data_IF_025273362978
#
_entry.id   IF_025273362978
#
_cell.length_a   1.000
_cell.length_b   1.000
_cell.length_c   1.000
_cell.angle_alpha   90.00
_cell.angle_beta   90.00
_cell.angle_gamma   90.00
#
_symmetry.space_group_name_H-M   'P 1'
#
loop_
_entity.id
_entity.type
_entity.pdbx_description
1 polymer ?
#
# COMPACT_ATOMS: atom_id res chain seq x y z
N UNK A 1 -17.11 12.89 -9.52
CA UNK A 1 -17.07 13.67 -9.14
C UNK A 1 -15.98 14.69 -10.03
N UNK A 2 -16.90 15.66 -10.65
CA UNK A 2 -15.37 16.61 -11.66
C UNK A 2 -14.04 16.72 -10.22
N UNK A 3 -12.94 17.42 -10.52
CA UNK A 3 -12.10 17.79 -9.26
C UNK A 3 -10.44 16.97 -9.62
N UNK A 4 -9.70 17.86 -9.15
CA UNK A 4 -8.43 17.19 -8.80
C UNK A 4 -8.23 16.48 -7.64
N UNK A 5 -7.85 15.37 -7.79
CA UNK A 5 -7.68 14.22 -7.06
C UNK A 5 -5.79 14.43 -6.52
N UNK A 6 -5.73 14.57 -4.99
CA UNK A 6 -4.27 14.47 -4.75
C UNK A 6 -3.88 13.50 -3.32
N UNK A 7 -3.04 12.76 -3.23
CA UNK A 7 -2.81 12.19 -1.97
C UNK A 7 -1.55 12.36 -1.07
N UNK A 8 -1.14 12.27 -0.32
CA UNK A 8 0.37 12.47 0.31
C UNK A 8 0.27 10.42 1.08
N UNK A 9 1.38 10.23 0.40
CA UNK A 9 1.95 8.76 0.90
C UNK A 9 2.98 8.90 2.11
N UNK A 10 2.55 7.31 3.07
CA UNK A 10 3.28 8.01 3.94
C UNK A 10 3.20 9.51 5.06
N UNK A 11 1.84 9.66 5.46
CA UNK A 11 1.81 10.95 5.74
C UNK A 11 2.36 11.27 6.93
N UNK A 12 3.13 11.93 7.43
CA UNK A 12 4.04 12.40 8.49
C UNK A 12 4.31 11.21 9.22
N UNK A 13 5.09 9.49 8.68
CA UNK A 13 4.67 8.63 9.62
C UNK A 13 4.29 7.62 10.26
N UNK A 14 2.76 8.30 10.24
CA UNK A 14 1.87 8.19 12.02
C UNK A 14 2.09 6.71 11.56
N UNK A 15 2.18 5.78 12.68
CA UNK A 15 1.60 4.49 13.09
C UNK A 15 1.03 3.69 14.24
N UNK A 16 0.41 3.02 13.98
CA UNK A 16 -0.31 2.54 15.32
C UNK A 16 -1.13 1.10 15.11
N UNK A 17 -2.01 0.79 16.30
CA UNK A 17 -2.85 0.04 15.90
C UNK A 17 -4.33 0.50 14.83
N UNK A 18 -4.31 -0.44 14.02
CA UNK A 18 -5.36 0.00 13.17
C UNK A 18 -6.98 -0.07 13.33
N UNK A 19 -6.77 -0.92 14.78
CA UNK A 19 -8.57 -0.47 15.44
C UNK A 19 -7.94 0.98 15.91
N UNK A 20 -6.91 1.70 16.38
CA UNK A 20 -6.90 2.78 17.61
C UNK A 20 -6.68 3.77 16.46
N UNK A 21 -6.24 3.92 15.38
CA UNK A 21 -6.19 4.84 14.55
C UNK A 21 -7.25 5.55 14.17
N UNK A 22 -7.49 6.52 14.31
CA UNK A 22 -8.83 7.39 13.49
C UNK A 22 -8.28 7.63 12.00
N UNK A 23 -9.90 7.28 11.14
CA UNK A 23 -9.88 7.91 9.75
C UNK A 23 -10.45 9.14 9.49
N UNK A 24 -10.78 9.83 9.94
CA UNK A 24 -11.45 11.22 10.55
C UNK A 24 -10.49 12.23 9.78
N UNK A 25 -10.62 12.61 8.65
CA UNK A 25 -9.68 13.56 8.78
C UNK A 25 -9.72 14.91 8.98
N UNK A 26 -8.82 15.33 9.50
CA UNK A 26 -7.74 16.78 10.33
C UNK A 26 -8.11 18.15 9.36
N UNK A 27 -7.83 19.10 9.65
CA UNK A 27 -7.15 20.20 9.17
C UNK A 27 -5.82 20.28 8.94
N UNK A 28 -4.69 19.77 9.58
CA UNK A 28 -3.70 19.36 9.17
C UNK A 28 -3.65 18.14 8.47
N UNK A 29 -4.61 17.69 7.83
CA UNK A 29 -4.41 16.55 7.17
C UNK A 29 -4.73 17.19 5.53
N UNK A 30 -5.61 18.39 5.83
CA UNK A 30 -5.60 19.27 4.33
C UNK A 30 -4.56 20.19 4.40
N UNK A 31 -4.31 21.00 5.27
CA UNK A 31 -3.27 21.40 5.10
C UNK A 31 -2.15 21.30 4.29
N UNK A 32 -1.63 20.03 4.57
CA UNK A 32 -0.13 19.36 4.49
C UNK A 32 -0.48 19.18 2.11
N UNK A 33 -1.82 18.51 2.34
CA UNK A 33 -2.28 18.59 0.57
C UNK A 33 -2.23 20.05 -0.17
N UNK A 34 -2.88 20.88 0.73
CA UNK A 34 -2.50 22.25 0.60
C UNK A 34 -1.41 22.85 0.05
N UNK A 35 -0.41 22.69 0.90
CA UNK A 35 1.30 23.26 0.63
C UNK A 35 1.26 22.36 -0.75
N UNK A 36 1.52 21.28 -1.15
CA UNK A 36 2.03 20.73 -2.08
C UNK A 36 1.02 21.16 -3.65
N UNK A 37 -0.34 21.37 -3.58
CA UNK A 37 -1.46 22.13 -4.30
C UNK A 37 -0.86 23.69 -4.64
N UNK A 38 -0.39 24.32 -3.70
CA UNK A 38 -0.21 25.60 -4.00
C UNK A 38 1.01 25.75 -5.10
N UNK A 39 2.19 24.81 -4.32
CA UNK A 39 3.56 24.89 -4.97
C UNK A 39 3.65 24.05 -6.41
N UNK A 40 2.74 23.40 -6.72
CA UNK A 40 2.47 22.66 -7.76
C UNK A 40 1.60 22.93 -8.78
N UNK A 41 0.46 23.28 -8.17
CA UNK A 41 -0.66 23.06 -9.19
C UNK A 41 -2.19 24.18 -8.62
N UNK A 42 -1.47 25.25 -8.66
CA UNK A 42 -1.80 26.32 -7.67
C UNK A 42 -3.28 26.59 -8.52
N UNK A 43 -3.69 26.59 -9.70
CA UNK A 43 -5.05 26.65 -10.51
C UNK A 43 -6.01 25.31 -10.13
N UNK A 44 -5.61 24.17 -9.16
CA UNK A 44 -6.31 23.56 -8.60
C UNK A 44 -6.30 23.53 -7.28
N UNK A 45 -6.38 24.72 -6.49
CA UNK A 45 -6.41 25.34 -4.64
C UNK A 45 -7.84 25.72 -4.52
N UNK A 46 -8.66 24.63 -4.81
CA UNK A 46 -10.11 25.29 -4.71
C UNK A 46 -10.81 24.70 -3.38
N UNK A 47 -12.80 25.09 -3.52
CA UNK A 47 -12.43 24.26 -2.35
C UNK A 47 -12.58 22.56 -2.17
N UNK A 48 -12.94 22.03 -1.05
CA UNK A 48 -12.30 20.98 -0.93
C UNK A 48 -13.60 20.01 -0.76
N UNK A 49 -13.55 19.09 -2.05
CA UNK A 49 -14.87 18.18 -2.41
C UNK A 49 -14.94 16.95 -1.08
N UNK A 50 -13.58 16.17 -1.24
CA UNK A 50 -14.26 15.02 -0.45
C UNK A 50 -12.56 15.11 0.50
N UNK A 51 -12.65 14.83 1.70
CA UNK A 51 -10.94 14.46 1.79
C UNK A 51 -11.24 13.36 2.43
N UNK A 52 -10.65 11.92 2.58
CA UNK A 52 -10.22 11.07 3.10
C UNK A 52 -8.97 10.07 3.71
N UNK A 53 -9.19 9.51 4.94
CA UNK A 53 -7.94 9.01 5.48
C UNK A 53 -7.68 7.08 4.74
N UNK A 54 -6.72 7.04 4.65
CA UNK A 54 -6.40 5.42 4.36
C UNK A 54 -5.68 5.01 5.18
N UNK A 55 -5.75 3.67 5.62
CA UNK A 55 -4.39 2.86 6.41
C UNK A 55 -3.44 2.06 5.36
N UNK A 56 -2.56 2.31 5.83
CA UNK A 56 -1.60 1.28 4.79
C UNK A 56 -1.59 0.13 5.93
N UNK A 57 -1.15 -1.33 5.17
CA UNK A 57 -0.74 -2.36 5.99
C UNK A 57 0.52 -2.78 5.02
N UNK A 58 1.58 -2.23 6.01
CA UNK A 58 3.47 -2.31 5.28
C UNK A 58 3.97 -3.11 6.39
N UNK A 59 4.77 -4.06 5.72
CA UNK A 59 5.91 -4.89 6.21
C UNK A 59 7.58 -3.73 6.44
N UNK A 60 7.93 -4.36 7.37
CA UNK A 60 9.24 -3.45 8.06
C UNK A 60 10.10 -2.78 6.76
N UNK A 61 10.06 -3.35 5.88
CA UNK A 61 10.82 -3.18 4.83
C UNK A 61 10.36 -2.66 3.25
N UNK A 62 8.64 -1.92 3.70
CA UNK A 62 7.73 -1.83 2.63
C UNK A 62 7.91 -2.92 1.16
N UNK A 63 8.03 -3.50 1.17
CA UNK A 63 8.20 -4.74 0.29
C UNK A 63 6.71 -5.53 0.35
N UNK A 64 6.62 -6.38 -0.79
CA UNK A 64 5.33 -7.17 -0.67
C UNK A 64 5.77 -8.44 0.02
N UNK A 65 4.44 -9.23 0.29
CA UNK A 65 4.90 -10.66 0.93
C UNK A 65 3.91 -11.48 -0.34
N UNK A 66 4.93 -12.61 -0.51
CA UNK A 66 4.77 -13.72 -1.27
C UNK A 66 5.75 -14.70 -1.60
N UNK A 67 5.31 -15.52 -0.23
CA UNK A 67 5.79 -16.98 -0.24
C UNK A 67 4.30 -17.92 0.25
N UNK A 68 5.38 -19.12 0.62
CA UNK A 68 4.48 -20.23 1.61
C UNK A 68 5.04 -20.50 2.60
N UNK A 69 3.87 -20.84 3.60
CA UNK A 69 4.29 -21.09 5.31
C UNK A 69 5.41 -22.07 5.20
N UNK A 70 6.53 -21.77 6.26
CA UNK A 70 7.65 -22.95 6.24
C UNK A 70 7.34 -24.18 6.95
N UNK A 71 6.12 -24.04 7.34
CA UNK A 71 5.72 -25.47 8.16
C UNK A 71 4.11 -26.04 7.53
N UNK A 72 3.49 -25.17 6.40
CA UNK A 72 2.39 -25.59 6.04
C UNK A 72 2.85 -25.05 4.28
N UNK A 73 3.16 -26.01 3.48
CA UNK A 73 3.40 -25.50 1.85
C UNK A 73 2.71 -25.04 1.30
N UNK A 74 0.93 -25.94 1.44
CA UNK A 74 0.71 -26.08 0.34
C UNK A 74 -0.26 -24.91 1.27
N UNK A 75 0.13 -23.77 1.99
CA UNK A 75 -0.66 -22.67 2.16
C UNK A 75 0.51 -20.82 1.24
N UNK A 76 -0.25 -20.38 0.69
CA UNK A 76 0.44 -19.09 -0.05
C UNK A 76 0.21 -18.01 1.16
N UNK A 77 1.10 -17.42 1.51
CA UNK A 77 0.81 -15.88 2.01
C UNK A 77 1.30 -15.02 1.00
N UNK A 78 -0.20 -13.97 0.40
CA UNK A 78 0.18 -13.19 -0.50
C UNK A 78 -0.09 -11.69 0.40
N UNK A 79 0.66 -10.97 0.32
CA UNK A 79 0.71 -8.97 0.92
C UNK A 79 1.27 -8.35 -0.03
N UNK A 80 0.26 -8.54 -1.04
CA UNK A 80 1.07 -7.23 -2.15
C UNK A 80 0.50 -5.56 -1.58
N UNK A 81 0.93 -5.14 -0.49
CA UNK A 81 -0.05 -4.23 0.50
C UNK A 81 1.12 -2.77 0.71
N UNK A 82 1.83 -2.11 1.21
CA UNK A 82 2.13 -1.65 1.81
C UNK A 82 2.29 -0.13 0.52
N UNK A 83 1.03 0.02 0.79
CA UNK A 83 0.89 1.15 -0.18
C UNK A 83 0.79 1.27 -1.67
N UNK A 84 1.29 0.56 -1.79
CA UNK A 84 2.08 0.64 -3.41
C UNK A 84 1.43 -0.84 -4.72
N UNK A 85 0.68 -1.48 -4.09
CA UNK A 85 0.50 -2.97 -4.48
C UNK A 85 -0.66 -3.56 -5.67
N UNK A 86 -1.48 -1.97 -5.58
CA UNK A 86 -2.86 -2.30 -6.30
C UNK A 86 -2.55 -2.36 -7.75
N UNK A 87 -1.50 -1.42 -8.22
CA UNK A 87 -1.40 -0.92 -9.58
C UNK A 87 -0.82 -2.80 -10.34
N UNK A 88 0.06 -3.83 -9.82
CA UNK A 88 0.50 -5.40 -9.66
C UNK A 88 -0.81 -5.72 -9.77
N UNK A 89 -2.09 -5.56 -9.56
CA UNK A 89 -2.92 -6.62 -9.24
C UNK A 89 -3.13 -8.25 -10.45
N UNK A 90 -2.84 -7.77 -11.75
CA UNK A 90 -2.89 -8.72 -12.47
C UNK A 90 -1.50 -9.61 -12.43
N UNK A 91 -0.51 -9.08 -12.36
CA UNK A 91 0.85 -10.23 -12.21
C UNK A 91 0.59 -10.65 -11.12
N UNK A 92 0.14 -10.11 -9.95
CA UNK A 92 -0.17 -11.36 -8.10
C UNK A 92 -1.14 -11.83 -8.80
N UNK A 93 -2.13 -11.95 -9.56
CA UNK A 93 -2.79 -13.10 -10.04
C UNK A 93 -2.16 -13.98 -10.92
N UNK A 94 -1.29 -13.93 -11.75
CA UNK A 94 -0.27 -14.80 -12.33
C UNK A 94 0.74 -15.78 -11.70
N UNK A 95 0.92 -14.61 -10.43
CA UNK A 95 1.99 -15.26 -9.72
C UNK A 95 1.19 -16.14 -8.46
N UNK A 96 0.38 -15.77 -8.13
CA UNK A 96 -0.43 -16.71 -7.17
C UNK A 96 -0.96 -18.21 -7.91
N UNK A 97 -1.50 -17.81 -9.02
CA UNK A 97 -1.71 -19.08 -9.84
C UNK A 97 -0.82 -20.15 -9.82
N UNK A 98 0.63 -19.93 -10.19
CA UNK A 98 2.01 -20.32 -10.27
C UNK A 98 2.14 -21.29 -8.66
N UNK A 99 1.91 -20.32 -8.02
CA UNK A 99 1.75 -21.27 -6.45
C UNK A 99 1.29 -22.02 -6.55
N UNK A 100 -0.02 -21.94 -7.10
CA UNK A 100 -1.20 -22.75 -6.44
C UNK A 100 -1.37 -23.54 -7.41
N UNK A 101 -0.86 -23.75 -8.65
CA UNK A 101 -0.42 -24.92 -9.09
C UNK A 101 0.91 -25.93 -9.47
N UNK A 102 1.73 -25.06 -8.76
CA UNK A 102 3.45 -25.82 -8.45
C UNK A 102 4.12 -25.19 -9.30
N UNK A 103 3.37 -24.61 -10.23
CA UNK A 103 4.60 -23.76 -11.11
C UNK A 103 5.76 -23.02 -11.23
N UNK A 104 6.52 -22.98 -11.77
CA UNK A 104 7.52 -21.93 -11.54
C UNK A 104 6.92 -20.77 -12.14
N UNK A 105 7.33 -19.75 -10.86
CA UNK A 105 6.81 -18.16 -11.87
C UNK A 105 8.24 -18.06 -12.31
N UNK A 106 7.89 -17.32 -13.18
CA UNK A 106 8.09 -16.36 -14.71
C UNK A 106 9.27 -15.08 -14.05
N UNK A 107 8.62 -14.80 -13.04
CA UNK A 107 9.72 -13.80 -12.26
C UNK A 107 10.11 -13.98 -11.05
N UNK A 108 11.24 -13.32 -10.60
CA UNK A 108 11.98 -13.10 -9.34
C UNK A 108 11.29 -12.88 -8.16
N UNK A 109 11.09 -13.70 -7.27
CA UNK A 109 10.25 -13.24 -6.16
C UNK A 109 10.98 -13.38 -4.82
N UNK A 110 12.46 -13.08 -5.18
CA UNK A 110 13.35 -13.26 -3.50
C UNK A 110 13.13 -12.50 -3.04
N UNK A 111 13.00 -11.33 -3.25
CA UNK A 111 12.82 -10.31 -2.07
C UNK A 111 11.31 -10.17 -1.67
N UNK A 112 10.42 -10.79 -1.78
CA UNK A 112 9.23 -11.11 -1.29
C UNK A 112 8.94 -11.95 -0.60
N UNK A 113 9.99 -12.84 -0.12
CA UNK A 113 10.26 -14.10 0.83
C UNK A 113 9.75 -13.99 2.22
N UNK A 114 9.19 -14.90 2.94
CA UNK A 114 8.93 -14.38 4.46
C UNK A 114 10.49 -14.36 5.23
N UNK A 115 11.22 -14.73 4.80
CA UNK A 115 12.54 -15.23 5.65
C UNK A 115 12.91 -13.62 6.03
N UNK A 116 13.15 -12.95 4.61
CA UNK A 116 13.70 -11.81 5.21
C UNK A 116 12.83 -11.28 6.15
N UNK A 117 12.33 -11.13 6.91
CA UNK A 117 10.98 -10.86 7.75
C UNK A 117 11.83 -11.35 9.20
N UNK A 118 12.12 -12.43 9.47
CA UNK A 118 12.72 -12.91 10.77
C UNK A 118 14.45 -12.57 11.11
N UNK A 119 14.11 -11.19 11.20
CA UNK A 119 15.35 -10.77 12.37
C UNK A 119 15.15 -10.24 13.37
#
# INVERSE_FOLDING_TARGET
MPGFKIGVYHHERETGDADALSREPTERDEAILREAIRGYFPDADGPVLSLRCCLFTNTPDEHFVLDTLPDAPQVVVASPCSGHGYKFASVMGEVLADFATGSPSGFDLSLFRLDRLAA
#
